data_IF_835704702305
#
_entry.id   IF_835704702305
#
_cell.length_a   1.000
_cell.length_b   1.000
_cell.length_c   1.000
_cell.angle_alpha   90.00
_cell.angle_beta   90.00
_cell.angle_gamma   90.00
#
_symmetry.space_group_name_H-M   'P 1'
#
loop_
_entity.id
_entity.type
_entity.pdbx_description
1 polymer ?
#
# COMPACT_ATOMS: atom_id res chain seq x y z
N UNK A 1 -3.41 26.39 24.51
CA UNK A 1 -2.23 25.85 23.03
C UNK A 1 -2.82 24.08 23.28
N UNK A 2 -3.54 23.76 22.80
CA UNK A 2 -3.24 22.81 22.79
C UNK A 2 -2.45 21.42 22.05
N UNK A 3 -1.81 21.36 22.05
CA UNK A 3 -0.54 20.16 22.08
C UNK A 3 -0.64 18.57 21.92
N UNK A 4 -2.01 18.72 21.18
CA UNK A 4 -2.31 17.37 20.97
C UNK A 4 -1.10 16.62 19.83
N UNK A 5 -0.18 15.25 20.29
CA UNK A 5 0.77 15.18 19.78
C UNK A 5 -0.10 14.52 18.26
N UNK A 6 -0.11 15.41 16.99
CA UNK A 6 -0.40 14.56 15.86
C UNK A 6 0.62 13.58 15.68
N UNK A 7 -0.32 12.61 15.64
CA UNK A 7 0.55 11.28 15.39
C UNK A 7 1.50 11.57 14.34
N UNK A 8 2.75 11.56 14.46
CA UNK A 8 3.50 11.63 13.44
C UNK A 8 3.88 10.27 11.98
N UNK A 9 2.55 9.08 12.80
CA UNK A 9 2.92 7.97 12.10
C UNK A 9 0.99 8.19 11.08
N UNK A 10 0.19 9.08 11.26
CA UNK A 10 -0.40 9.08 10.22
C UNK A 10 -0.18 9.42 8.89
N UNK A 11 0.25 8.86 8.31
CA UNK A 11 1.38 8.95 6.50
C UNK A 11 -0.67 8.63 6.10
N UNK A 12 -0.35 9.52 4.93
CA UNK A 12 -1.99 9.18 4.38
C UNK A 12 -1.02 9.16 2.45
N UNK A 13 -1.65 8.40 2.26
CA UNK A 13 -1.26 8.29 0.44
C UNK A 13 -2.08 9.50 -0.12
N UNK A 14 -1.15 10.28 -0.83
CA UNK A 14 -1.50 11.16 -1.86
C UNK A 14 -1.36 11.04 -2.91
N UNK A 15 -0.43 10.40 -3.90
CA UNK A 15 -0.92 9.71 -5.05
C UNK A 15 -0.12 8.52 -4.91
N UNK A 16 -0.24 7.39 -5.53
CA UNK A 16 0.25 6.38 -6.56
C UNK A 16 0.23 5.96 -8.00
N UNK A 17 1.77 5.88 -8.48
CA UNK A 17 1.98 5.22 -9.21
C UNK A 17 2.40 3.56 -9.48
N UNK A 18 1.88 3.13 -10.63
CA UNK A 18 2.26 1.67 -11.55
C UNK A 18 3.35 2.02 -12.29
N UNK A 19 4.35 1.37 -11.42
CA UNK A 19 5.66 0.88 -12.37
C UNK A 19 5.69 -0.51 -13.32
N UNK A 20 6.41 -0.77 -14.10
CA UNK A 20 7.09 -1.83 -14.02
C UNK A 20 7.24 -2.62 -13.16
N UNK A 21 8.04 -2.24 -11.95
CA UNK A 21 8.75 -2.66 -11.43
C UNK A 21 7.73 -2.93 -10.11
N UNK A 22 6.51 -2.36 -9.71
CA UNK A 22 5.77 -2.49 -8.57
C UNK A 22 4.94 -1.35 -8.43
N UNK A 23 4.75 -0.92 -7.37
CA UNK A 23 3.91 0.10 -6.95
C UNK A 23 4.53 1.14 -6.02
N UNK A 24 4.54 2.48 -6.56
CA UNK A 24 4.94 3.55 -5.56
C UNK A 24 4.38 4.20 -4.98
N UNK A 25 3.90 4.47 -3.94
CA UNK A 25 2.88 5.34 -3.10
C UNK A 25 3.97 6.70 -2.73
N UNK A 26 3.41 7.51 -2.55
CA UNK A 26 3.48 9.06 -1.90
C UNK A 26 2.89 9.45 -0.60
N UNK A 27 3.23 9.12 0.33
CA UNK A 27 2.61 9.54 2.00
C UNK A 27 3.02 11.16 2.11
N UNK A 28 1.71 11.81 3.21
CA UNK A 28 2.03 12.79 3.66
C UNK A 28 1.82 12.90 4.86
N UNK A 29 2.51 13.37 5.99
CA UNK A 29 1.66 13.27 7.24
C UNK A 29 1.27 14.97 7.31
N UNK A 30 0.67 15.13 8.15
CA UNK A 30 -0.69 16.47 8.58
C UNK A 30 0.44 17.64 8.95
N UNK A 31 1.73 16.91 9.78
CA UNK A 31 3.05 17.57 10.09
C UNK A 31 3.86 18.51 8.94
N UNK A 32 3.69 17.45 7.91
CA UNK A 32 4.18 17.99 6.69
C UNK A 32 5.49 17.13 5.65
N UNK A 33 6.27 16.22 6.59
CA UNK A 33 6.97 15.13 6.60
C UNK A 33 5.99 14.35 5.23
N UNK A 34 7.01 13.38 4.65
CA UNK A 34 6.95 12.93 3.41
C UNK A 34 7.53 12.02 3.59
N UNK A 35 7.11 10.46 3.30
CA UNK A 35 7.31 9.12 2.77
C UNK A 35 7.08 8.46 1.16
N UNK A 36 8.16 8.00 0.84
CA UNK A 36 8.27 7.34 -0.90
C UNK A 36 8.16 5.66 -0.33
N UNK A 37 7.03 4.88 -0.18
CA UNK A 37 7.28 3.70 0.00
C UNK A 37 7.00 2.87 -1.95
N UNK A 38 7.70 1.68 -2.09
CA UNK A 38 8.07 1.37 -3.08
C UNK A 38 7.52 -0.48 -2.18
N UNK A 39 6.68 -0.95 -3.17
CA UNK A 39 6.31 -2.40 -3.27
C UNK A 39 6.79 -3.19 -4.33
N UNK A 40 7.74 -3.87 -3.96
CA UNK A 40 7.91 -4.67 -5.27
C UNK A 40 7.29 -5.90 -5.38
N UNK A 41 5.82 -5.38 -6.24
CA UNK A 41 5.23 -6.91 -6.69
C UNK A 41 6.44 -8.22 -6.89
N UNK A 42 6.52 -8.73 -5.78
CA UNK A 42 7.17 -10.26 -6.33
C UNK A 42 5.58 -10.99 -6.51
N UNK A 43 5.51 -11.16 -7.59
CA UNK A 43 3.83 -11.81 -8.33
C UNK A 43 4.05 -13.31 -7.77
N UNK A 44 2.98 -13.44 -6.49
CA UNK A 44 2.87 -14.75 -5.60
C UNK A 44 1.97 -14.96 -6.36
N UNK A 45 2.04 -16.10 -7.56
CA UNK A 45 1.22 -16.50 -7.85
C UNK A 45 0.29 -17.72 -7.41
N UNK A 46 -0.70 -17.12 -6.99
CA UNK A 46 -1.60 -18.34 -5.84
C UNK A 46 -2.07 -18.90 -6.89
N UNK A 47 -1.62 -19.91 -6.75
CA UNK A 47 -2.34 -21.45 -7.42
C UNK A 47 -3.97 -21.15 -7.48
N UNK A 48 -4.69 -21.19 -8.50
CA UNK A 48 -5.61 -20.89 -8.71
C UNK A 48 -5.91 -22.50 -8.26
N UNK A 49 -6.81 -22.34 -7.25
CA UNK A 49 -8.13 -23.28 -6.71
C UNK A 49 -9.16 -23.57 -8.08
N UNK A 50 -8.70 -24.88 -8.63
CA UNK A 50 -9.56 -25.32 -9.68
C UNK A 50 -10.47 -25.87 -8.71
N UNK A 51 -11.65 -25.44 -8.71
CA UNK A 51 -13.11 -25.55 -7.82
C UNK A 51 -13.35 -27.37 -8.64
N UNK A 52 -13.10 -28.22 -8.42
CA UNK A 52 -13.51 -29.68 -8.69
C UNK A 52 -14.76 -29.81 -8.45
N UNK A 53 -15.76 -28.99 -9.23
CA UNK A 53 -17.39 -29.82 -9.48
C UNK A 53 -17.01 -31.28 -8.93
N UNK A 54 -17.35 -31.85 -8.36
CA UNK A 54 -18.17 -33.03 -7.96
C UNK A 54 -19.33 -32.94 -8.80
N UNK A 55 -19.01 -33.85 -10.03
CA UNK A 55 -20.46 -34.28 -10.51
C UNK A 55 -20.80 -35.47 -9.64
N UNK A 56 -22.53 -35.36 -9.47
CA UNK A 56 -23.75 -36.29 -8.73
C UNK A 56 -24.17 -37.07 -10.32
#
# INVERSE_FOLDING_TARGET
MHTEPHDPLALTVVSSHRTSEGLVSYLRCACGAWEVRTSTLVATALPRRSSIKTID
#
